data_IF_981748597695
#
_entry.id   IF_981748597695
#
_cell.length_a   1.000
_cell.length_b   1.000
_cell.length_c   1.000
_cell.angle_alpha   90.00
_cell.angle_beta   90.00
_cell.angle_gamma   90.00
#
_symmetry.space_group_name_H-M   'P 1'
#
loop_
_entity.id
_entity.type
_entity.pdbx_description
1 polymer ?
#
# COMPACT_ATOMS: atom_id res chain seq x y z
N UNK A 1 -8.16 -28.04 1.01
CA UNK A 1 -7.76 -27.63 2.20
C UNK A 1 -7.13 -26.16 1.72
N UNK A 2 -7.05 -25.30 2.76
CA UNK A 2 -6.52 -23.95 2.88
C UNK A 2 -5.07 -24.09 1.77
N UNK A 3 -4.70 -23.26 1.06
CA UNK A 3 -3.24 -23.27 0.21
C UNK A 3 -2.25 -23.18 1.45
N UNK A 4 -1.28 -23.38 1.68
CA UNK A 4 -0.36 -23.60 2.76
C UNK A 4 0.27 -22.12 2.93
N UNK A 5 0.55 -21.46 1.72
CA UNK A 5 1.02 -20.33 1.30
C UNK A 5 0.08 -19.28 2.32
N UNK A 6 -1.36 -19.46 2.74
CA UNK A 6 -2.38 -18.58 3.18
C UNK A 6 -2.05 -18.68 4.92
N UNK A 7 -1.56 -20.02 5.15
CA UNK A 7 -1.04 -20.27 6.41
C UNK A 7 -0.01 -19.39 6.80
N UNK A 8 0.64 -19.66 6.00
CA UNK A 8 2.26 -18.60 6.66
C UNK A 8 2.31 -17.31 6.24
N UNK A 9 1.16 -16.55 5.72
CA UNK A 9 1.02 -15.11 5.54
C UNK A 9 0.33 -14.65 6.65
N UNK A 10 -0.77 -15.56 7.16
CA UNK A 10 -1.75 -15.38 8.77
C UNK A 10 -0.60 -15.64 9.47
N UNK A 11 0.45 -16.21 10.02
CA UNK A 11 1.68 -16.73 10.83
C UNK A 11 2.54 -15.40 10.91
N UNK A 12 3.04 -14.82 9.35
CA UNK A 12 3.65 -13.39 9.92
C UNK A 12 2.73 -12.66 10.32
N UNK A 13 1.55 -12.56 9.89
CA UNK A 13 0.41 -11.25 10.00
C UNK A 13 0.35 -11.44 12.13
N UNK A 14 0.74 -12.57 12.91
CA UNK A 14 0.50 -12.75 14.26
C UNK A 14 1.84 -12.21 14.72
N UNK A 15 2.95 -12.14 14.11
CA UNK A 15 4.29 -11.53 14.47
C UNK A 15 4.16 -10.10 14.37
N UNK A 16 2.92 -9.32 13.36
CA UNK A 16 2.95 -7.76 12.99
C UNK A 16 2.86 -7.34 14.43
N UNK A 17 3.07 -7.23 15.44
CA UNK A 17 2.83 -6.28 16.69
C UNK A 17 3.11 -4.80 16.37
N UNK A 18 2.22 -3.73 16.04
CA UNK A 18 2.73 -2.53 16.15
C UNK A 18 1.00 -1.91 16.48
N UNK A 19 1.32 -0.49 17.24
CA UNK A 19 -0.09 0.02 17.29
C UNK A 19 -0.75 0.89 15.90
N UNK A 20 0.10 1.07 15.22
CA UNK A 20 -0.22 1.45 13.15
C UNK A 20 -0.49 0.23 12.25
N UNK A 21 -0.39 -0.97 13.20
CA UNK A 21 -0.70 -2.17 12.05
C UNK A 21 -2.01 -2.79 12.82
N UNK A 22 -3.06 -2.83 11.70
CA UNK A 22 -4.14 -3.56 12.46
C UNK A 22 -4.08 -4.95 13.20
N UNK A 23 -4.56 -5.55 14.80
CA UNK A 23 -3.94 -6.53 15.23
C UNK A 23 -4.84 -7.20 14.67
N UNK A 24 -4.46 -8.55 14.33
CA UNK A 24 -4.82 -10.22 13.99
C UNK A 24 -4.66 -10.55 15.18
N UNK A 25 -6.11 -11.05 16.18
CA UNK A 25 -6.54 -11.40 17.57
C UNK A 25 -6.31 -12.86 17.48
N UNK A 26 -7.27 -13.44 16.59
CA UNK A 26 -7.49 -14.74 16.44
C UNK A 26 -7.75 -15.41 14.68
N UNK A 27 -7.41 -16.68 14.66
CA UNK A 27 -7.66 -17.25 13.15
C UNK A 27 -8.59 -18.50 13.52
N UNK A 28 -9.67 -18.72 13.71
CA UNK A 28 -10.41 -19.74 13.56
C UNK A 28 -10.82 -20.44 11.77
N UNK A 29 -10.75 -21.79 12.28
CA UNK A 29 -10.64 -23.16 11.26
C UNK A 29 -12.42 -23.36 11.39
N UNK A 30 -13.46 -23.56 10.87
CA UNK A 30 -14.14 -24.54 10.31
C UNK A 30 -13.99 -25.06 8.85
N UNK A 31 -14.64 -26.18 8.88
CA UNK A 31 -14.59 -26.86 7.53
C UNK A 31 -14.41 -26.33 6.01
N UNK A 32 -14.80 -25.49 5.50
CA UNK A 32 -14.46 -24.96 4.34
C UNK A 32 -13.99 -23.23 4.52
N UNK A 33 -14.17 -22.83 5.88
CA UNK A 33 -13.93 -21.17 6.15
C UNK A 33 -13.18 -21.05 7.11
N UNK A 34 -12.28 -19.76 6.87
CA UNK A 34 -11.11 -19.24 7.86
C UNK A 34 -11.48 -17.82 7.93
N UNK A 35 -11.78 -18.01 9.20
CA UNK A 35 -12.28 -16.46 9.53
C UNK A 35 -11.34 -15.88 10.55
N UNK A 36 -10.89 -14.45 9.84
CA UNK A 36 -9.86 -13.66 10.69
C UNK A 36 -10.14 -12.78 11.23
N UNK A 37 -10.24 -12.86 13.00
CA UNK A 37 -10.53 -12.08 14.27
C UNK A 37 -9.43 -10.58 14.43
N UNK A 38 -9.75 -9.71 14.01
CA UNK A 38 -8.89 -8.57 13.81
C UNK A 38 -9.52 -7.70 14.62
N UNK A 39 -8.92 -6.82 15.16
CA UNK A 39 -9.26 -5.48 16.27
C UNK A 39 -10.15 -4.44 15.31
N UNK A 40 -11.10 -3.81 15.61
CA UNK A 40 -11.90 -3.00 15.27
C UNK A 40 -11.59 -1.77 15.22
N UNK A 41 -11.75 -1.43 13.97
CA UNK A 41 -11.53 0.46 13.69
C UNK A 41 -12.95 0.75 12.91
N UNK A 42 -13.85 2.17 13.45
CA UNK A 42 -14.65 2.72 13.20
C UNK A 42 -15.00 3.26 11.75
N UNK A 43 -13.87 2.92 10.93
CA UNK A 43 -14.03 3.36 9.56
C UNK A 43 -12.38 4.07 8.82
N UNK A 44 -12.33 3.50 7.16
CA UNK A 44 -11.49 3.59 7.12
C UNK A 44 -11.26 5.09 6.30
N UNK A 45 -9.94 5.35 5.72
CA UNK A 45 -9.75 6.86 5.31
C UNK A 45 -10.49 7.33 4.24
N UNK A 46 -10.99 6.19 3.56
CA UNK A 46 -11.71 6.86 2.44
C UNK A 46 -12.65 7.70 2.56
N UNK A 47 -13.45 6.95 3.68
CA UNK A 47 -14.66 6.87 4.38
C UNK A 47 -14.59 8.65 5.38
N UNK A 48 -13.30 8.22 5.85
CA UNK A 48 -13.22 9.57 6.74
C UNK A 48 -12.95 11.23 5.90
N UNK A 49 -12.45 10.95 4.76
CA UNK A 49 -12.31 12.14 3.54
C UNK A 49 -13.89 12.63 3.19
N UNK A 50 -14.92 11.73 2.59
CA UNK A 50 -15.92 11.58 2.56
C UNK A 50 -16.97 11.87 3.69
N UNK A 51 -16.66 12.08 5.19
CA UNK A 51 -17.08 12.60 6.22
C UNK A 51 -16.61 13.93 6.40
N UNK A 52 -15.29 14.40 5.74
CA UNK A 52 -14.91 15.62 6.33
C UNK A 52 -14.96 16.46 5.35
N UNK A 53 -15.82 16.27 3.65
CA UNK A 53 -15.91 16.82 2.43
C UNK A 53 -14.66 17.35 2.19
N UNK A 54 -13.52 16.24 2.39
CA UNK A 54 -12.28 16.85 1.76
C UNK A 54 -11.28 17.03 2.69
N UNK A 55 -12.13 18.18 3.55
CA UNK A 55 -10.91 19.55 4.15
C UNK A 55 -10.54 18.64 5.56
N UNK A 56 -9.43 18.08 5.30
CA UNK A 56 -8.33 17.68 6.28
C UNK A 56 -7.35 18.85 7.09
N UNK A 57 -7.37 19.46 8.53
CA UNK A 57 -6.87 20.44 8.92
C UNK A 57 -5.28 19.53 8.93
N UNK A 58 -4.00 20.65 8.65
CA UNK A 58 -2.85 20.24 8.42
C UNK A 58 -2.37 19.20 9.67
N UNK A 59 -2.55 19.24 11.02
CA UNK A 59 -2.04 18.57 11.64
C UNK A 59 -2.56 17.40 11.87
N UNK A 60 -4.18 16.88 11.48
CA UNK A 60 -4.48 15.38 11.30
C UNK A 60 -3.90 15.01 10.03
N UNK A 61 -3.67 15.85 8.81
CA UNK A 61 -2.64 15.53 7.43
C UNK A 61 -1.48 14.94 8.36
N UNK A 62 -0.53 15.55 9.02
CA UNK A 62 0.74 15.48 9.66
C UNK A 62 0.71 13.94 10.18
N UNK A 63 -0.92 14.33 11.53
CA UNK A 63 -0.47 13.11 12.43
C UNK A 63 -0.98 11.72 11.71
N UNK A 64 -1.99 11.54 10.65
CA UNK A 64 -1.87 10.43 9.75
C UNK A 64 -0.59 10.01 9.17
N UNK A 65 0.40 10.94 8.48
CA UNK A 65 1.34 10.57 7.55
C UNK A 65 2.43 9.94 8.73
N UNK A 66 2.77 10.47 9.61
CA UNK A 66 3.54 10.06 10.83
C UNK A 66 2.92 9.05 11.52
N UNK A 67 1.86 8.12 11.18
CA UNK A 67 1.28 6.69 11.94
C UNK A 67 1.64 6.06 10.53
N UNK A 68 0.70 6.24 9.40
CA UNK A 68 1.21 6.03 8.12
C UNK A 68 3.15 5.30 7.56
N UNK A 69 3.67 6.45 8.38
CA UNK A 69 5.22 6.02 7.76
C UNK A 69 6.04 5.03 9.22
N UNK A 70 5.42 4.98 10.80
CA UNK A 70 5.84 4.09 11.83
C UNK A 70 5.28 2.91 11.15
N UNK A 71 3.83 2.59 11.21
CA UNK A 71 3.85 1.64 10.18
C UNK A 71 4.98 0.89 9.45
N UNK A 72 5.17 1.79 8.40
CA UNK A 72 5.12 0.86 7.38
C UNK A 72 7.08 0.73 7.79
N UNK A 73 7.69 1.90 8.67
CA UNK A 73 8.94 1.24 9.05
C UNK A 73 9.08 0.20 9.97
N UNK A 74 7.88 0.00 10.47
CA UNK A 74 8.29 -1.62 11.26
C UNK A 74 7.87 -2.96 10.32
N UNK A 75 7.23 -2.90 9.56
CA UNK A 75 7.00 -3.53 8.52
C UNK A 75 8.66 -4.00 7.35
N UNK A 76 8.64 -2.99 6.72
CA UNK A 76 10.42 -2.69 6.38
C UNK A 76 11.21 -3.49 7.23
N UNK A 77 11.42 -2.72 8.09
CA UNK A 77 12.56 -3.65 9.23
C UNK A 77 12.45 -4.82 9.24
N UNK A 78 11.09 -5.43 9.36
CA UNK A 78 10.76 -7.18 8.97
C UNK A 78 10.77 -7.54 7.84
N UNK A 79 11.09 -6.66 6.72
CA UNK A 79 11.16 -8.06 5.26
C UNK A 79 9.73 -7.65 4.97
N UNK A 80 8.70 -7.14 5.44
CA UNK A 80 7.48 -7.39 5.00
C UNK A 80 7.01 -6.34 4.18
N UNK A 81 6.61 -6.43 2.78
CA UNK A 81 5.79 -4.83 2.06
C UNK A 81 4.46 -5.57 2.43
N UNK A 82 3.70 -3.74 1.98
CA UNK A 82 2.62 -3.98 2.30
C UNK A 82 1.54 -4.50 0.65
N UNK A 83 2.34 -3.23 -0.42
CA UNK A 83 1.75 -3.46 -1.48
C UNK A 83 0.78 -3.27 -1.97
N UNK A 84 -0.19 -2.99 -1.13
CA UNK A 84 -1.89 -2.71 -1.59
C UNK A 84 -1.46 -1.66 -0.56
N UNK A 85 -1.02 -0.60 -0.57
CA UNK A 85 -1.52 0.63 0.20
C UNK A 85 -2.35 1.65 -0.98
N UNK A 86 -3.92 1.98 0.11
CA UNK A 86 -4.43 2.67 -0.36
C UNK A 86 -5.53 2.96 0.64
N UNK A 87 -6.53 4.26 0.52
CA UNK A 87 -6.95 4.78 1.97
C UNK A 87 -8.05 3.86 2.43
N UNK A 88 -8.48 3.01 1.54
CA UNK A 88 -9.67 1.81 1.73
C UNK A 88 -8.59 0.84 3.23
N UNK A 89 -7.71 0.74 2.81
CA UNK A 89 -6.84 0.24 3.68
C UNK A 89 -5.78 0.34 4.66
N UNK A 90 -6.04 1.61 5.23
CA UNK A 90 -5.79 2.93 6.05
C UNK A 90 -7.11 3.08 7.40
N UNK A 91 -6.90 2.35 8.31
CA UNK A 91 -8.34 1.88 9.47
C UNK A 91 -7.57 3.08 9.94
N UNK A 92 -8.94 3.76 10.46
CA UNK A 92 -9.01 4.95 11.88
C UNK A 92 -9.80 4.91 12.56
N UNK A 93 -9.21 5.14 13.71
CA UNK A 93 -10.51 4.68 15.20
C UNK A 93 -10.96 5.73 15.52
N UNK A 94 -11.88 6.12 16.26
CA UNK A 94 -12.59 7.04 16.87
C UNK A 94 -11.18 7.91 17.79
N UNK A 95 -10.31 7.64 18.44
CA UNK A 95 -9.00 8.00 18.97
C UNK A 95 -8.21 8.85 17.95
N UNK A 96 -8.59 8.98 16.81
CA UNK A 96 -7.61 9.59 15.19
C UNK A 96 -6.61 8.67 15.14
N UNK A 97 -6.15 7.01 15.41
CA UNK A 97 -5.24 6.57 15.46
C UNK A 97 -5.89 5.82 13.91
N UNK A 98 -4.31 5.83 13.37
CA UNK A 98 -4.24 4.75 11.97
C UNK A 98 -3.94 4.14 12.21
N UNK A 99 -4.26 2.89 11.30
CA UNK A 99 -4.00 0.92 11.32
C UNK A 99 -3.82 0.56 10.05
N UNK A 100 -2.50 0.49 9.74
CA UNK A 100 -2.43 -0.87 8.40
C UNK A 100 -3.34 -2.07 8.39
N UNK A 101 -4.33 -2.07 7.43
CA UNK A 101 -5.12 -2.63 7.43
C UNK A 101 -4.52 -3.60 5.39
N UNK A 102 -5.37 -5.09 5.50
CA UNK A 102 -5.15 -5.52 4.55
C UNK A 102 -4.25 -6.15 3.94
N UNK A 103 -3.09 -6.82 4.58
CA UNK A 103 -2.05 -7.61 4.50
C UNK A 103 -1.81 -8.70 3.41
N UNK A 104 -3.47 -8.84 2.89
CA UNK A 104 -3.43 -10.19 1.85
C UNK A 104 -2.63 -10.77 0.62
N UNK A 105 -1.67 -9.23 0.79
CA UNK A 105 -1.35 -9.27 -0.44
C UNK A 105 0.61 -9.03 -0.03
N UNK A 106 0.57 -9.06 1.29
CA UNK A 106 1.96 -8.98 2.02
C UNK A 106 2.82 -10.56 1.84
N UNK A 107 3.88 -9.84 1.49
CA UNK A 107 4.92 -10.60 1.79
C UNK A 107 6.51 -10.69 1.71
N UNK A 108 6.46 -12.04 2.72
CA UNK A 108 8.03 -11.72 3.77
C UNK A 108 9.33 -11.62 2.14
N UNK A 109 9.90 -10.66 2.18
CA UNK A 109 11.05 -10.65 1.24
C UNK A 109 12.29 -11.81 1.94
N UNK A 110 12.65 -12.38 0.68
CA UNK A 110 14.26 -13.30 0.74
C UNK A 110 13.49 -14.70 0.66
N UNK A 111 12.19 -15.30 0.35
CA UNK A 111 12.51 -16.30 -0.39
C UNK A 111 12.10 -16.14 -2.21
N UNK A 112 13.18 -17.26 -2.56
CA UNK A 112 13.32 -16.91 -4.02
C UNK A 112 11.72 -17.54 -4.70
N UNK A 113 11.17 -16.66 -4.89
CA UNK A 113 9.88 -16.44 -5.60
C UNK A 113 9.96 -16.49 -7.35
N UNK A 114 9.71 -16.92 -8.16
CA UNK A 114 10.22 -16.57 -9.37
C UNK A 114 9.79 -15.72 -10.69
N UNK A 115 8.75 -15.04 -10.24
CA UNK A 115 8.25 -13.64 -10.44
C UNK A 115 7.18 -12.90 -9.43
N UNK A 116 7.40 -12.17 -9.06
CA UNK A 116 6.32 -11.28 -8.57
C UNK A 116 5.15 -11.00 -9.64
N UNK A 117 3.83 -11.10 -9.86
CA UNK A 117 2.87 -10.53 -10.66
C UNK A 117 2.76 -8.96 -10.16
N UNK A 118 3.18 -8.37 -11.74
CA UNK A 118 3.04 -6.49 -11.98
C UNK A 118 1.04 -6.43 -11.27
N UNK A 119 0.40 -6.84 -11.15
CA UNK A 119 -1.09 -6.91 -10.76
C UNK A 119 -1.62 -6.10 -9.53
N UNK A 120 0.02 -5.90 -8.74
CA UNK A 120 -0.31 -6.31 -7.16
C UNK A 120 -0.60 -5.15 -6.44
N UNK A 121 -0.82 -4.27 -6.94
CA UNK A 121 -1.71 -2.58 -6.50
C UNK A 121 -2.64 -2.30 -7.30
N UNK A 122 -3.60 -1.65 -6.51
CA UNK A 122 -4.87 -1.11 -7.74
C UNK A 122 -3.89 0.69 -7.73
N UNK A 123 -4.72 0.44 -9.43
CA UNK A 123 -3.58 1.02 -10.43
C UNK A 123 -3.20 2.47 -10.10
N UNK A 124 -3.85 3.26 -9.46
CA UNK A 124 -3.58 4.62 -8.98
C UNK A 124 -2.65 4.57 -7.63
N UNK A 125 -1.85 3.85 -7.12
CA UNK A 125 -1.21 4.00 -5.89
C UNK A 125 0.31 3.16 -6.46
N UNK A 126 0.12 2.78 -7.87
CA UNK A 126 1.54 1.82 -8.50
C UNK A 126 2.11 2.80 -8.72
N UNK A 127 3.43 2.59 -8.11
CA UNK A 127 4.68 3.44 -9.33
C UNK A 127 5.19 2.78 -10.05
N UNK A 128 6.16 3.77 -11.16
CA UNK A 128 6.03 3.86 -12.84
C UNK A 128 7.33 2.60 -13.10
N UNK A 129 7.94 2.61 -12.12
CA UNK A 129 8.98 0.92 -12.19
C UNK A 129 7.82 -0.22 -12.42
N UNK A 130 7.27 -0.45 -11.21
CA UNK A 130 6.33 -1.23 -11.28
C UNK A 130 5.26 -1.02 -12.68
N UNK A 131 4.69 -0.05 -13.00
CA UNK A 131 3.77 0.23 -14.47
C UNK A 131 4.58 -0.22 -15.95
N UNK A 132 5.91 0.15 -15.73
CA UNK A 132 7.11 -0.43 -16.98
C UNK A 132 7.47 -2.03 -16.23
N UNK A 133 6.56 -2.92 -15.81
CA UNK A 133 6.83 -4.14 -15.58
C UNK A 133 8.42 -4.85 -14.48
N UNK A 134 9.14 -3.93 -13.64
CA UNK A 134 9.69 -4.27 -12.89
C UNK A 134 8.95 -5.31 -12.00
N UNK A 135 10.37 -6.70 -12.12
CA UNK A 135 9.94 -7.75 -11.16
C UNK A 135 10.71 -8.11 -10.33
N UNK A 136 11.55 -7.01 -9.41
CA UNK A 136 12.63 -6.99 -8.41
C UNK A 136 11.90 -5.82 -7.92
N UNK A 137 10.77 -5.50 -6.87
CA UNK A 137 10.17 -4.79 -6.01
C UNK A 137 11.32 -4.94 -4.50
N UNK A 138 11.18 -3.50 -3.73
CA UNK A 138 11.99 -2.99 -2.54
C UNK A 138 10.66 -2.40 -1.56
N UNK A 139 11.26 -1.97 -0.84
CA UNK A 139 10.31 -1.03 0.56
C UNK A 139 9.89 0.42 -0.67
N UNK A 140 10.21 0.86 -1.90
CA UNK A 140 9.82 1.73 -2.44
C UNK A 140 9.24 1.75 -3.07
N UNK A 141 8.15 0.64 -3.36
CA UNK A 141 6.84 0.17 -3.89
C UNK A 141 5.49 0.93 -2.80
N UNK A 142 5.50 0.69 -1.40
CA UNK A 142 4.83 1.34 -0.39
C UNK A 142 5.23 2.83 -0.47
N UNK A 143 6.41 3.31 -0.26
CA UNK A 143 6.89 4.66 -0.34
C UNK A 143 6.19 5.51 -1.29
N UNK A 144 6.36 5.52 -2.44
CA UNK A 144 5.66 5.49 -3.55
C UNK A 144 3.98 5.47 -3.27
N UNK A 145 3.07 4.69 -2.62
CA UNK A 145 2.03 4.36 -2.73
C UNK A 145 1.50 5.55 -1.41
N UNK A 146 2.31 5.76 -0.17
CA UNK A 146 2.11 6.46 0.72
C UNK A 146 2.62 8.17 0.25
N UNK A 147 3.52 8.47 -0.50
CA UNK A 147 3.70 9.80 -1.34
C UNK A 147 2.33 10.06 -2.08
N UNK A 148 1.08 8.67 -3.15
CA UNK A 148 0.19 9.36 -3.40
C UNK A 148 -1.42 10.10 -2.65
N UNK A 149 -1.37 8.65 -1.55
CA UNK A 149 -1.92 8.82 -0.09
C UNK A 149 -1.73 10.33 0.66
N UNK A 150 -0.33 10.92 0.78
CA UNK A 150 0.22 12.05 1.05
C UNK A 150 -0.57 13.48 0.49
N UNK A 151 -0.67 13.37 -1.27
CA UNK A 151 -0.83 13.83 -1.62
C UNK A 151 -2.96 14.37 -1.71
N UNK A 152 -3.39 13.02 -1.49
CA UNK A 152 -4.84 13.23 -1.30
C UNK A 152 -5.19 13.76 0.09
N UNK A 153 -4.53 12.86 1.29
CA UNK A 153 -4.57 13.82 2.68
C UNK A 153 -4.19 15.55 2.34
N UNK A 154 -3.34 16.16 1.45
CA UNK A 154 -3.57 17.18 1.67
C UNK A 154 -4.04 18.05 0.44
N UNK A 155 -4.20 17.47 -0.71
CA UNK A 155 -5.65 17.66 -1.57
C UNK A 155 -7.08 17.31 -1.54
N UNK A 156 -7.79 17.50 -0.65
CA UNK A 156 -9.44 17.43 -0.74
C UNK A 156 -9.85 16.05 -0.69
N UNK A 157 -8.88 14.81 -0.34
CA UNK A 157 -9.27 13.21 -0.73
C UNK A 157 -9.44 12.73 -1.90
N UNK A 158 -8.53 13.58 -2.98
CA UNK A 158 -8.99 13.17 -4.63
C UNK A 158 -7.48 12.56 -4.98
N UNK A 159 -7.56 11.47 -5.43
CA UNK A 159 -6.73 10.70 -5.89
C UNK A 159 -5.12 11.70 -7.17
N UNK A 160 -4.23 11.74 -7.16
CA UNK A 160 -3.38 12.66 -7.53
C UNK A 160 -3.36 11.45 -9.19
N UNK A 161 -2.98 10.90 -9.23
CA UNK A 161 -3.18 10.07 -10.32
C UNK A 161 -3.97 9.12 -11.08
N UNK A 162 -5.38 9.72 -11.28
CA UNK A 162 -6.50 8.71 -11.61
C UNK A 162 -6.48 8.27 -12.99
N UNK A 163 -5.52 7.01 -13.10
CA UNK A 163 -5.23 6.58 -14.40
C UNK A 163 -6.65 5.44 -15.20
N UNK A 164 -6.57 5.71 -15.92
CA UNK A 164 -7.58 4.67 -16.57
C UNK A 164 -7.30 3.13 -16.88
N UNK A 165 -5.92 2.81 -17.45
CA UNK A 165 -5.09 1.59 -17.48
C UNK A 165 -3.34 2.35 -17.31
N UNK A 166 -3.11 1.49 -17.60
CA UNK A 166 -1.42 1.69 -17.44
C UNK A 166 -0.41 2.80 -17.99
N UNK A 167 -0.84 2.88 -19.45
CA UNK A 167 -0.18 3.72 -20.48
C UNK A 167 -0.85 5.43 -19.93
N UNK A 168 -2.26 5.52 -19.27
CA UNK A 168 -2.91 6.81 -18.94
C UNK A 168 -2.19 6.84 -17.55
N UNK A 169 -2.11 6.16 -16.53
CA UNK A 169 -1.84 6.91 -15.27
C UNK A 169 -0.07 6.67 -15.39
N UNK A 170 0.70 6.45 -16.46
CA UNK A 170 1.97 6.68 -16.44
C UNK A 170 2.10 8.28 -17.32
N UNK A 171 1.60 8.45 -18.43
CA UNK A 171 1.13 9.94 -18.32
C UNK A 171 0.65 10.96 -17.56
N UNK A 172 -0.14 10.53 -16.05
CA UNK A 172 -0.86 11.38 -15.71
C UNK A 172 0.55 11.60 -14.34
N UNK A 173 1.11 10.76 -14.50
CA UNK A 173 2.61 10.34 -13.23
C UNK A 173 3.84 11.07 -14.12
N UNK A 174 3.90 11.60 -15.66
CA UNK A 174 5.18 11.67 -15.81
C UNK A 174 4.77 13.42 -16.60
N UNK A 175 3.10 13.72 -16.39
CA UNK A 175 2.57 15.12 -16.57
C UNK A 175 2.86 16.14 -15.45
N UNK A 176 2.50 15.26 -14.25
CA UNK A 176 3.11 16.22 -13.05
C UNK A 176 4.11 16.19 -12.81
N UNK A 177 4.92 15.04 -12.85
CA UNK A 177 6.07 15.06 -11.98
C UNK A 177 7.59 15.27 -12.81
N UNK A 178 7.16 15.34 -14.18
CA UNK A 178 7.87 15.48 -15.57
C UNK A 178 8.79 14.27 -16.07
N UNK A 179 8.87 13.85 -17.25
CA UNK A 179 9.26 12.58 -17.68
C UNK A 179 10.94 12.47 -16.98
N UNK A 180 11.27 11.28 -16.41
CA UNK A 180 12.15 11.19 -16.00
C UNK A 180 13.70 11.10 -17.28
N UNK A 181 15.03 11.71 -16.60
CA UNK A 181 15.53 11.40 -17.88
C UNK A 181 16.67 10.48 -17.76
N UNK A 182 17.67 10.11 -18.67
CA UNK A 182 18.10 8.86 -18.26
C UNK A 182 19.15 8.83 -17.29
N UNK A 183 19.65 10.07 -16.75
CA UNK A 183 20.87 10.92 -15.62
C UNK A 183 19.80 10.45 -14.33
N UNK A 184 18.55 10.99 -14.53
CA UNK A 184 17.34 10.54 -12.91
C UNK A 184 17.29 9.44 -12.92
N UNK A 185 16.90 8.60 -13.88
CA UNK A 185 16.59 6.97 -13.75
C UNK A 185 17.46 6.11 -14.66
N UNK A 186 18.63 5.95 -14.46
CA UNK A 186 19.54 5.27 -15.62
C UNK A 186 19.03 3.64 -16.21
N UNK A 187 17.56 3.12 -15.20
CA UNK A 187 17.61 1.58 -15.63
C UNK A 187 16.40 2.11 -16.30
N UNK A 188 15.46 3.08 -16.48
CA UNK A 188 14.52 3.18 -16.82
C UNK A 188 14.03 2.40 -18.32
N UNK A 189 14.89 2.32 -19.00
CA UNK A 189 14.88 1.82 -20.57
C UNK A 189 15.14 0.48 -20.42
N UNK A 190 15.09 -0.31 -19.78
CA UNK A 190 15.87 -1.48 -19.62
C UNK A 190 14.71 -2.16 -18.91
N UNK A 191 13.72 -1.77 -18.24
CA UNK A 191 12.12 -2.77 -17.78
C UNK A 191 11.74 -3.12 -18.81
N UNK A 192 11.17 -4.25 -18.94
CA UNK A 192 10.65 -4.84 -19.49
C UNK A 192 9.32 -4.25 -20.12
N UNK A 193 8.30 -3.52 -20.14
CA UNK A 193 7.27 -2.79 -21.05
C UNK A 193 7.98 -1.35 -21.56
N UNK A 194 8.80 -0.99 -21.18
CA UNK A 194 9.24 0.22 -21.55
C UNK A 194 8.40 0.50 -23.01
N UNK A 195 8.41 1.87 -23.50
CA UNK A 195 8.04 2.51 -24.97
C UNK A 195 8.69 4.03 -24.71
N UNK A 196 9.54 3.45 -25.75
CA UNK A 196 10.00 4.67 -25.98
C UNK A 196 9.48 6.28 -26.49
#
# INVERSE_FOLDING_TARGET
GVPSSALREICLLKELKHKNIVRLHDVLHSDKKLTLVFEYCDQDLKKYFDSCNGDLDPETVKSFMYQLLKGLAFCHSRNVLHRDLKPQNLLINRNGELKLADFGLARAFGIPVRCYSAEVVTLWYRPPDVLFGAKLYSTSIDMWSAGCIFAELANAGRPLFPGNDVDDQLKRIFRLLGTPTEEQWQTMTKLPDYKP
#
